data_IF_042429400243
#
_entry.id   IF_042429400243
#
_cell.length_a   1.000
_cell.length_b   1.000
_cell.length_c   1.000
_cell.angle_alpha   90.00
_cell.angle_beta   90.00
_cell.angle_gamma   90.00
#
_symmetry.space_group_name_H-M   'P 1'
#
loop_
_entity.id
_entity.type
_entity.pdbx_description
1 polymer ?
#
# COMPACT_ATOMS: atom_id res chain seq x y z
N UNK A 1 -20.44 68.69 8.77
CA UNK A 1 -19.31 68.12 10.00
C UNK A 1 -20.04 66.73 10.78
N UNK A 2 -21.70 66.78 10.87
CA UNK A 2 -22.19 66.48 11.78
C UNK A 2 -22.14 64.16 10.86
N UNK A 3 -22.36 64.25 9.78
CA UNK A 3 -21.95 63.22 9.15
C UNK A 3 -20.92 62.42 8.96
N UNK A 4 -19.85 63.19 9.24
CA UNK A 4 -18.46 62.64 9.76
C UNK A 4 -18.32 61.80 10.88
N UNK A 5 -19.04 62.80 11.50
CA UNK A 5 -18.51 62.28 13.36
C UNK A 5 -19.76 60.92 13.62
N UNK A 6 -20.78 61.14 13.22
CA UNK A 6 -21.56 59.90 12.58
C UNK A 6 -21.52 58.31 12.36
N UNK A 7 -20.12 59.19 11.11
CA UNK A 7 -19.66 57.73 10.46
C UNK A 7 -18.51 56.82 11.21
N UNK A 8 -17.97 57.88 11.96
CA UNK A 8 -16.84 57.45 13.02
C UNK A 8 -17.18 56.66 14.15
N UNK A 9 -18.33 57.77 14.69
CA UNK A 9 -18.84 56.84 15.85
C UNK A 9 -19.34 55.33 15.54
N UNK A 10 -20.29 55.52 14.62
CA UNK A 10 -20.50 54.03 13.95
C UNK A 10 -19.24 53.16 13.43
N UNK A 11 -18.45 53.59 12.71
CA UNK A 11 -17.62 53.14 12.66
C UNK A 11 -16.56 52.15 13.94
N UNK A 12 -16.30 53.15 14.94
CA UNK A 12 -16.14 52.87 16.42
C UNK A 12 -17.18 51.49 16.81
N UNK A 13 -18.18 51.75 16.85
CA UNK A 13 -18.96 51.12 17.27
C UNK A 13 -18.73 49.42 16.78
N UNK A 14 -18.96 49.67 15.26
CA UNK A 14 -18.79 48.27 14.66
C UNK A 14 -16.95 47.72 14.93
N UNK A 15 -16.24 48.81 14.66
CA UNK A 15 -14.96 47.54 15.48
C UNK A 15 -14.85 47.29 16.49
N UNK A 16 -15.61 48.13 18.17
CA UNK A 16 -15.55 47.90 19.06
C UNK A 16 -16.53 46.41 19.17
N UNK A 17 -17.70 46.25 18.68
CA UNK A 17 -18.21 45.22 18.39
C UNK A 17 -17.65 43.71 17.81
N UNK A 18 -17.21 44.52 16.90
CA UNK A 18 -15.94 43.29 16.12
C UNK A 18 -15.03 42.56 17.12
N UNK A 19 -14.19 43.27 17.88
CA UNK A 19 -13.16 42.78 18.35
C UNK A 19 -14.15 42.22 20.29
N UNK A 20 -14.97 42.48 20.67
CA UNK A 20 -16.22 41.85 21.58
C UNK A 20 -16.79 40.63 21.14
N UNK A 21 -16.98 40.15 19.98
CA UNK A 21 -17.54 38.89 19.56
C UNK A 21 -16.23 38.37 19.13
N UNK A 22 -15.17 39.06 18.87
CA UNK A 22 -14.07 37.98 18.24
C UNK A 22 -13.10 37.08 19.70
N UNK A 23 -13.01 37.99 20.70
CA UNK A 23 -12.93 37.68 22.03
C UNK A 23 -13.53 37.17 22.84
N UNK A 24 -14.95 37.09 22.67
CA UNK A 24 -15.88 36.02 23.09
C UNK A 24 -16.12 34.62 22.19
N UNK A 25 -15.43 34.29 20.68
CA UNK A 25 -15.06 33.62 19.99
C UNK A 25 -14.58 32.25 20.31
N UNK A 26 -14.63 30.90 20.60
CA UNK A 26 -13.30 29.84 21.23
C UNK A 26 -11.98 30.19 20.25
N UNK A 27 -10.96 30.37 21.14
CA UNK A 27 -9.35 30.35 20.97
C UNK A 27 -9.12 28.60 20.23
N UNK A 28 -10.09 27.52 19.76
CA UNK A 28 -9.44 26.76 19.46
C UNK A 28 -10.42 25.92 18.64
N UNK A 29 -10.61 24.87 17.57
CA UNK A 29 -11.50 24.05 17.31
C UNK A 29 -11.04 22.97 17.62
N UNK A 30 -12.08 21.56 17.74
CA UNK A 30 -12.19 20.42 17.33
C UNK A 30 -13.26 20.23 16.29
N UNK A 31 -13.00 18.89 15.35
CA UNK A 31 -13.80 18.85 14.69
C UNK A 31 -13.32 16.78 14.78
N UNK A 32 -14.29 15.92 14.46
CA UNK A 32 -14.62 14.89 14.99
C UNK A 32 -15.54 14.18 13.62
N UNK A 33 -14.94 13.04 12.95
CA UNK A 33 -15.81 12.67 12.17
C UNK A 33 -15.31 10.95 11.62
N UNK A 34 -16.39 9.92 12.08
CA UNK A 34 -15.82 8.25 11.71
C UNK A 34 -16.39 7.85 10.87
N UNK A 35 -16.03 6.85 10.83
CA UNK A 35 -16.57 5.84 9.65
C UNK A 35 -16.23 4.26 9.79
N UNK A 36 -17.02 3.18 9.33
CA UNK A 36 -16.53 1.81 9.91
C UNK A 36 -16.39 1.41 8.47
N UNK A 37 -15.79 -0.12 8.95
CA UNK A 37 -14.87 -0.47 7.66
C UNK A 37 -15.09 -1.96 8.03
N UNK A 38 -15.06 -3.12 7.27
CA UNK A 38 -15.18 -4.57 7.13
C UNK A 38 -13.71 -5.23 7.28
N UNK A 39 -12.78 -4.21 6.79
CA UNK A 39 -11.18 -4.52 6.52
C UNK A 39 -10.42 -5.07 8.48
N UNK A 40 -9.32 -5.93 8.17
CA UNK A 40 -9.16 -6.26 9.64
C UNK A 40 -8.32 -4.70 9.94
N UNK A 41 -8.02 -4.93 11.34
CA UNK A 41 -7.06 -3.62 11.85
C UNK A 41 -5.93 -3.42 11.66
N UNK A 42 -5.20 -4.79 11.45
CA UNK A 42 -3.88 -4.48 10.93
C UNK A 42 -3.61 -3.96 9.50
N UNK A 43 -4.56 -3.96 8.26
CA UNK A 43 -4.65 -2.80 7.00
C UNK A 43 -5.14 -1.82 7.28
N UNK A 44 -6.42 -1.08 7.96
CA UNK A 44 -6.71 -0.20 8.73
C UNK A 44 -5.67 1.06 9.29
N UNK A 45 -4.84 0.33 10.99
CA UNK A 45 -3.87 0.89 10.93
C UNK A 45 -2.58 1.06 9.71
N UNK A 46 -2.42 0.31 9.39
CA UNK A 46 -0.71 0.21 8.38
C UNK A 46 -1.11 1.26 7.20
N UNK A 47 -2.59 1.90 6.87
CA UNK A 47 -2.99 2.46 5.78
C UNK A 47 -3.09 4.65 6.57
N UNK A 48 -3.63 4.11 7.76
CA UNK A 48 -3.12 5.85 8.59
C UNK A 48 -1.63 5.82 9.10
N UNK A 49 -0.88 4.66 8.92
CA UNK A 49 0.04 5.08 9.69
C UNK A 49 1.34 5.39 8.20
N UNK A 50 0.56 5.64 7.13
CA UNK A 50 1.43 6.04 6.07
C UNK A 50 1.05 6.63 5.11
N UNK A 51 1.72 7.85 5.19
CA UNK A 51 1.64 8.98 3.96
C UNK A 51 1.10 8.57 2.59
N UNK A 52 1.95 7.60 2.02
CA UNK A 52 2.15 6.72 0.57
C UNK A 52 0.63 6.97 -0.09
N UNK A 53 -0.42 6.88 0.48
CA UNK A 53 -1.78 6.85 0.17
C UNK A 53 -2.46 7.78 0.15
N UNK A 54 -1.74 9.06 0.72
CA UNK A 54 -2.30 10.17 0.26
C UNK A 54 -3.29 10.64 -0.28
N UNK A 55 -2.72 10.44 -1.52
CA UNK A 55 -3.64 11.09 -2.88
C UNK A 55 -5.04 10.34 -2.88
N UNK A 56 -5.19 8.72 -2.45
CA UNK A 56 -5.98 7.96 -2.97
C UNK A 56 -7.28 8.45 -1.47
N UNK A 57 -6.99 9.01 -0.54
CA UNK A 57 -8.57 8.97 0.70
C UNK A 57 -8.36 10.65 0.42
N UNK A 58 -7.35 11.65 0.68
CA UNK A 58 -7.57 12.68 1.15
C UNK A 58 -7.98 14.32 0.00
N UNK A 59 -9.08 14.53 0.17
CA UNK A 59 -9.52 15.93 -0.45
C UNK A 59 -9.01 16.60 -1.67
N UNK A 60 -7.35 16.79 -1.25
CA UNK A 60 -6.50 17.68 -1.73
C UNK A 60 -6.36 17.64 -3.37
N UNK A 61 -6.17 16.61 -3.75
CA UNK A 61 -6.15 16.18 -5.14
C UNK A 61 -7.43 16.88 -5.64
N UNK A 62 -8.50 16.62 -5.24
CA UNK A 62 -9.79 17.56 -5.47
C UNK A 62 -9.63 18.66 -6.01
N UNK A 63 -9.27 19.40 -5.59
CA UNK A 63 -9.00 21.04 -5.14
C UNK A 63 -8.37 21.21 -6.06
N UNK A 64 -7.05 20.26 -6.30
CA UNK A 64 -5.64 21.15 -7.51
C UNK A 64 -5.23 19.58 -7.81
N UNK A 65 -6.05 19.01 -9.15
CA UNK A 65 -5.08 17.58 -9.53
C UNK A 65 -3.42 17.70 -9.68
N UNK A 66 -2.74 18.79 -9.69
CA UNK A 66 -1.77 19.15 -10.38
C UNK A 66 -0.79 19.73 -9.37
N UNK A 67 -1.36 19.34 -7.54
CA UNK A 67 -0.50 19.57 -6.96
C UNK A 67 0.61 18.37 -6.71
N UNK A 68 1.89 18.99 -6.43
CA UNK A 68 2.98 18.32 -6.09
C UNK A 68 3.33 17.49 -5.15
N UNK A 69 3.31 16.45 -5.05
CA UNK A 69 3.25 15.60 -3.72
C UNK A 69 4.95 15.00 -3.42
N UNK A 70 6.06 15.21 -2.31
CA UNK A 70 6.78 14.53 -1.92
C UNK A 70 7.05 13.90 -0.51
N UNK A 71 7.32 12.54 -0.35
CA UNK A 71 7.24 11.54 0.58
C UNK A 71 8.98 12.09 0.74
N UNK A 72 9.12 12.51 2.32
CA UNK A 72 10.44 11.88 3.07
C UNK A 72 10.30 11.41 4.24
N UNK A 73 11.43 11.36 5.43
CA UNK A 73 11.48 10.22 6.45
C UNK A 73 11.30 8.95 6.13
N UNK A 74 10.79 7.77 7.35
CA UNK A 74 10.52 6.67 7.17
C UNK A 74 9.35 6.38 6.18
N UNK A 75 8.90 5.23 5.68
CA UNK A 75 7.95 4.55 4.95
C UNK A 75 6.82 4.81 5.90
N UNK A 76 6.65 4.74 7.36
CA UNK A 76 5.53 4.35 8.10
C UNK A 76 6.28 4.94 9.82
N UNK A 77 5.18 5.64 10.39
CA UNK A 77 5.05 5.61 11.55
C UNK A 77 5.83 7.11 11.79
N UNK A 78 6.59 7.19 12.99
CA UNK A 78 7.12 8.74 13.54
C UNK A 78 7.87 8.96 12.71
N UNK A 79 7.23 10.35 12.35
CA UNK A 79 8.58 10.78 11.35
C UNK A 79 8.50 10.87 9.80
N UNK A 80 7.61 10.24 9.67
CA UNK A 80 7.24 9.63 7.68
C UNK A 80 6.04 11.09 7.42
N UNK A 81 6.59 11.52 6.13
CA UNK A 81 6.76 13.00 5.72
C UNK A 81 6.19 13.29 4.77
N UNK A 82 4.89 13.79 4.56
CA UNK A 82 4.54 14.37 3.04
C UNK A 82 4.58 15.45 3.16
N UNK A 83 5.27 16.55 2.28
CA UNK A 83 5.36 17.83 1.95
C UNK A 83 4.32 17.73 0.62
N UNK A 84 3.58 19.02 0.33
CA UNK A 84 2.70 19.12 -1.03
C UNK A 84 2.98 20.87 -1.52
N UNK A 85 3.07 20.81 -3.04
CA UNK A 85 2.86 21.95 -3.10
C UNK A 85 2.14 22.37 -4.39
N UNK A 86 0.84 23.08 -4.20
CA UNK A 86 0.33 23.38 -5.00
C UNK A 86 0.65 25.02 -5.51
N UNK A 87 0.19 25.73 -7.13
CA UNK A 87 -0.51 26.58 -7.42
C UNK A 87 -1.07 27.45 -7.68
N UNK A 88 -1.92 27.53 -6.54
CA UNK A 88 -3.67 27.65 -6.00
C UNK A 88 -2.78 28.05 -4.96
N UNK A 89 -3.03 29.71 -4.77
CA UNK A 89 -3.50 30.80 -3.90
C UNK A 89 -3.36 30.54 -2.74
N UNK A 90 -4.97 29.23 -2.87
CA UNK A 90 -5.77 29.30 -1.41
C UNK A 90 -5.46 28.01 -1.01
N UNK A 91 -4.33 26.87 -1.40
CA UNK A 91 -3.66 26.08 -1.06
C UNK A 91 -2.24 26.18 -0.37
N UNK A 92 -1.41 26.75 -1.60
CA UNK A 92 -0.19 26.97 -1.29
C UNK A 92 0.91 25.58 -0.92
N UNK A 93 1.06 25.80 0.14
CA UNK A 93 2.60 24.80 0.15
C UNK A 93 2.42 24.57 1.42
N UNK A 94 2.50 23.10 1.98
CA UNK A 94 2.11 22.49 3.55
C UNK A 94 3.17 20.96 4.03
N UNK A 95 2.81 20.50 5.02
CA UNK A 95 3.28 19.17 5.60
C UNK A 95 2.22 18.19 6.48
N UNK A 96 2.45 17.14 5.88
CA UNK A 96 1.79 16.58 7.30
C UNK A 96 2.96 15.43 7.67
N UNK A 97 3.24 15.30 9.19
CA UNK A 97 3.97 14.20 9.59
C UNK A 97 3.15 14.09 10.82
N UNK A 98 3.96 12.30 10.71
CA UNK A 98 3.02 11.68 11.89
C UNK A 98 4.29 11.76 12.96
N UNK A 99 2.86 12.01 13.74
CA UNK A 99 4.32 12.58 15.36
C UNK A 99 4.22 11.38 16.33
N UNK A 100 2.75 10.64 16.13
CA UNK A 100 2.45 9.40 17.12
C UNK A 100 1.72 8.34 16.48
N UNK A 101 2.50 7.32 16.92
CA UNK A 101 1.86 5.82 16.21
C UNK A 101 1.88 4.57 17.31
N UNK A 102 0.42 4.35 17.61
CA UNK A 102 0.37 3.26 18.71
C UNK A 102 -0.24 2.66 18.13
N UNK A 103 0.79 0.77 17.49
CA UNK A 103 0.32 0.16 17.02
C UNK A 103 -1.33 -0.12 17.26
N UNK A 104 -2.25 -0.42 16.05
CA UNK A 104 -3.51 -0.98 15.98
C UNK A 104 -4.58 0.14 17.03
N UNK A 105 -5.01 1.32 17.25
CA UNK A 105 -4.90 1.81 18.29
C UNK A 105 -5.14 3.57 17.70
N UNK A 106 -3.97 4.16 17.49
CA UNK A 106 -3.46 5.34 17.48
C UNK A 106 -3.07 5.92 16.38
N UNK A 107 -2.82 7.33 15.25
CA UNK A 107 -1.96 7.87 14.89
C UNK A 107 -2.09 9.61 15.12
N UNK A 108 -1.06 10.35 15.67
CA UNK A 108 -1.29 11.42 15.08
C UNK A 108 -0.27 12.28 13.72
N UNK A 109 -0.94 13.05 13.39
CA UNK A 109 -0.44 13.46 12.44
C UNK A 109 -0.52 15.37 12.65
N UNK A 110 0.83 16.17 12.56
CA UNK A 110 0.93 17.48 12.33
C UNK A 110 0.80 17.83 11.02
N UNK A 111 0.14 19.11 11.02
CA UNK A 111 -0.11 19.56 9.94
C UNK A 111 0.47 21.33 9.81
N UNK A 112 1.47 21.29 8.69
CA UNK A 112 1.44 22.75 8.50
C UNK A 112 0.79 22.60 7.25
N UNK A 113 0.45 24.33 7.04
CA UNK A 113 -0.56 24.89 5.92
C UNK A 113 -0.80 26.21 5.91
N UNK A 114 -0.77 26.82 4.79
CA UNK A 114 -1.34 28.56 5.04
C UNK A 114 -2.46 29.16 5.67
N UNK A 115 -3.47 28.02 6.34
CA UNK A 115 -4.75 28.17 6.65
C UNK A 115 -4.13 28.96 7.73
N UNK A 116 -5.66 29.59 8.73
CA UNK A 116 -5.12 30.45 9.41
C UNK A 116 -4.93 29.40 10.92
N UNK A 117 -4.73 30.32 12.15
CA UNK A 117 -4.53 28.89 12.74
C UNK A 117 -3.25 28.49 13.56
N UNK A 118 -2.76 27.80 14.28
CA UNK A 118 -1.13 26.88 14.70
C UNK A 118 -1.81 25.99 15.47
N UNK A 119 -0.34 24.70 15.61
CA UNK A 119 -0.54 23.98 16.23
C UNK A 119 -1.48 22.71 15.44
N UNK A 120 -1.89 22.84 14.20
CA UNK A 120 -2.87 22.07 13.75
C UNK A 120 -2.63 20.49 13.53
N UNK A 121 -3.56 19.45 14.04
CA UNK A 121 -3.28 18.48 14.49
C UNK A 121 -4.48 17.52 13.91
N UNK A 122 -3.81 16.47 12.73
CA UNK A 122 -5.24 15.61 12.56
C UNK A 122 -4.86 13.83 13.17
N UNK A 123 -5.45 13.61 14.04
CA UNK A 123 -5.62 11.96 14.46
C UNK A 123 -6.52 11.18 13.93
N UNK A 124 -5.91 9.85 14.27
CA UNK A 124 -6.87 8.63 13.64
C UNK A 124 -6.82 7.76 15.32
N UNK A 125 -8.01 7.37 15.37
CA UNK A 125 -8.37 6.40 16.87
C UNK A 125 -9.28 5.23 16.00
N UNK A 126 -8.53 3.99 16.46
CA UNK A 126 -9.27 2.92 15.63
C UNK A 126 -9.62 2.14 17.05
N UNK A 127 -11.34 1.42 16.13
CA UNK A 127 -11.81 0.93 17.30
C UNK A 127 -12.19 -0.62 16.75
N UNK A 128 -12.25 -1.81 17.55
CA UNK A 128 -12.64 -2.84 17.18
C UNK A 128 -14.34 -3.17 17.21
N UNK A 129 -14.96 -2.95 16.34
CA UNK A 129 -16.52 -2.56 16.45
C UNK A 129 -17.30 -3.62 15.65
N UNK A 130 -18.77 -3.99 15.82
CA UNK A 130 -19.30 -5.12 15.27
C UNK A 130 -19.27 -6.38 15.88
N UNK A 131 -19.98 -7.62 15.19
CA UNK A 131 -20.12 -8.65 16.21
C UNK A 131 -18.59 -9.50 16.05
N UNK A 132 -18.69 -9.89 17.33
CA UNK A 132 -16.95 -10.43 17.37
C UNK A 132 -15.70 -9.53 17.11
N UNK A 133 -15.75 -8.15 17.32
CA UNK A 133 -14.59 -7.38 16.60
C UNK A 133 -14.35 -6.83 15.40
N UNK A 134 -15.18 -7.86 13.97
CA UNK A 134 -14.79 -8.10 12.67
C UNK A 134 -14.55 -6.74 11.98
N UNK A 135 -15.29 -5.56 12.22
CA UNK A 135 -15.56 -4.53 12.12
C UNK A 135 -14.45 -3.60 12.39
N UNK A 136 -13.47 -2.10 11.95
CA UNK A 136 -13.32 -1.26 12.82
C UNK A 136 -13.90 0.04 12.07
N UNK A 137 -13.99 0.84 13.21
CA UNK A 137 -14.60 2.19 13.54
C UNK A 137 -13.35 2.86 13.18
N UNK A 138 -13.24 3.96 12.38
CA UNK A 138 -11.76 4.71 12.08
C UNK A 138 -12.48 5.74 12.47
N UNK A 139 -11.91 6.66 13.90
CA UNK A 139 -12.79 8.37 13.92
C UNK A 139 -11.19 9.33 13.67
N UNK A 140 -11.78 10.00 13.15
CA UNK A 140 -10.74 11.20 12.95
C UNK A 140 -11.10 12.43 13.28
N UNK A 141 -10.12 13.07 14.05
CA UNK A 141 -10.19 14.03 14.57
C UNK A 141 -9.23 14.99 14.04
N UNK A 142 -9.72 16.42 13.85
CA UNK A 142 -8.98 17.45 13.81
C UNK A 142 -9.16 18.56 14.91
N UNK A 143 -7.68 18.91 15.38
CA UNK A 143 -7.54 20.56 15.90
C UNK A 143 -6.59 21.55 15.88
N UNK A 144 -7.22 22.60 15.51
CA UNK A 144 -6.33 23.49 15.59
C UNK A 144 -6.79 24.58 16.78
N UNK A 145 -5.67 25.95 16.80
CA UNK A 145 -5.59 26.82 17.55
C UNK A 145 -5.71 28.28 16.97
N UNK A 146 -6.26 28.98 17.99
CA UNK A 146 -6.24 30.30 16.92
C UNK A 146 -5.30 31.41 18.20
N UNK A 147 -5.35 31.30 19.34
CA UNK A 147 -5.07 32.32 20.08
C UNK A 147 -6.01 33.17 20.58
N UNK A 148 -5.09 34.68 20.32
CA UNK A 148 -5.84 35.92 20.72
C UNK A 148 -6.14 36.15 18.81
N UNK A 149 -5.53 36.01 17.81
CA UNK A 149 -5.99 36.01 16.67
C UNK A 149 -7.45 36.43 16.78
N UNK A 150 -8.31 37.12 16.00
CA UNK A 150 -9.59 37.83 16.09
C UNK A 150 -9.88 37.19 14.72
N UNK A 151 -9.39 37.56 13.66
CA UNK A 151 -9.30 37.21 12.45
C UNK A 151 -9.28 35.55 12.47
N UNK A 152 -8.84 35.16 13.04
CA UNK A 152 -8.65 33.85 13.07
C UNK A 152 -9.65 32.73 13.66
N UNK A 153 -10.12 33.49 14.98
CA UNK A 153 -11.22 33.00 15.67
C UNK A 153 -12.69 32.97 14.78
N UNK A 154 -12.62 34.19 13.92
CA UNK A 154 -13.83 34.27 12.52
C UNK A 154 -13.31 33.39 11.85
N UNK A 155 -12.52 32.98 11.34
CA UNK A 155 -12.37 32.14 10.42
C UNK A 155 -12.37 30.85 10.93
N UNK A 156 -12.16 30.16 12.70
CA UNK A 156 -12.83 29.28 13.14
C UNK A 156 -14.31 29.25 12.80
N UNK A 157 -15.14 29.71 12.39
CA UNK A 157 -16.51 29.70 12.65
C UNK A 157 -16.73 28.69 11.23
N UNK A 158 -16.09 28.99 10.52
CA UNK A 158 -16.18 28.06 8.54
C UNK A 158 -15.54 26.77 8.69
N UNK A 159 -14.74 26.40 9.57
CA UNK A 159 -13.73 25.35 10.32
C UNK A 159 -14.66 23.70 9.85
N UNK A 160 -15.67 24.13 10.67
CA UNK A 160 -16.47 22.86 10.58
C UNK A 160 -17.38 22.51 9.78
N UNK A 161 -17.35 23.48 8.38
CA UNK A 161 -17.87 23.67 7.53
C UNK A 161 -17.03 22.65 6.06
N UNK A 162 -16.15 23.38 6.24
CA UNK A 162 -14.94 23.54 5.35
C UNK A 162 -14.26 21.84 5.58
N UNK A 163 -13.48 22.25 6.61
CA UNK A 163 -12.91 20.88 7.07
C UNK A 163 -13.50 19.28 7.62
N UNK A 164 -14.57 19.68 8.15
CA UNK A 164 -15.72 18.64 8.23
C UNK A 164 -16.01 17.77 7.09
N UNK A 165 -16.35 18.90 6.14
CA UNK A 165 -16.73 18.31 4.90
C UNK A 165 -15.89 17.33 4.21
N UNK A 166 -14.65 18.02 4.29
CA UNK A 166 -13.45 17.19 4.07
C UNK A 166 -12.69 15.90 4.50
N UNK A 167 -13.32 15.96 5.59
CA UNK A 167 -12.81 14.86 7.03
C UNK A 167 -13.85 13.52 6.75
N UNK A 168 -15.28 14.08 6.45
CA UNK A 168 -16.25 12.85 5.73
C UNK A 168 -15.91 12.84 4.42
N UNK A 169 -15.58 13.31 3.78
CA UNK A 169 -15.31 12.70 2.34
C UNK A 169 -14.02 11.98 2.15
N UNK A 170 -12.79 12.34 3.07
CA UNK A 170 -11.66 11.84 3.14
C UNK A 170 -11.56 10.19 3.98
N UNK A 171 -12.38 10.22 4.74
CA UNK A 171 -12.62 9.09 5.39
C UNK A 171 -13.96 8.31 4.41
N UNK A 172 -14.67 8.49 3.84
CA UNK A 172 -15.31 7.59 2.65
C UNK A 172 -14.86 7.24 1.90
N UNK A 173 -13.84 8.19 1.10
CA UNK A 173 -12.67 7.45 0.31
C UNK A 173 -11.62 6.27 0.51
N UNK A 174 -11.47 6.77 1.84
CA UNK A 174 -10.68 5.85 2.49
C UNK A 174 -11.18 4.63 2.59
N UNK A 175 -12.47 4.13 3.11
CA UNK A 175 -13.13 3.28 3.38
C UNK A 175 -13.43 3.17 2.08
N UNK A 176 -13.97 2.94 0.75
CA UNK A 176 -13.93 2.84 -0.46
C UNK A 176 -12.42 2.19 -0.84
N UNK A 177 -11.15 2.51 -0.79
CA UNK A 177 -10.07 2.66 -0.63
C UNK A 177 -9.59 1.29 -0.09
N UNK A 178 -10.04 0.78 1.03
CA UNK A 178 -9.68 0.29 1.77
C UNK A 178 -10.96 -0.92 1.09
N UNK A 179 -11.90 -0.49 0.95
CA UNK A 179 -12.46 -1.84 0.38
C UNK A 179 -12.03 -2.65 -1.13
N UNK A 180 -10.74 -2.26 -1.49
CA UNK A 180 -10.64 -2.54 -2.88
C UNK A 180 -9.11 -3.85 -2.03
N UNK A 181 -8.66 -3.73 -0.84
CA UNK A 181 -7.46 -4.23 -0.21
C UNK A 181 -7.97 -5.65 0.36
N UNK A 182 -7.14 -6.48 -1.06
CA UNK A 182 -7.62 -8.33 0.10
C UNK A 182 -7.68 -8.30 1.62
N UNK A 183 -8.86 -8.92 2.25
CA UNK A 183 -9.30 -9.28 3.63
C UNK A 183 -8.06 -9.74 4.30
N UNK A 184 -7.22 -9.58 4.23
CA UNK A 184 -6.38 -10.79 4.69
C UNK A 184 -4.89 -10.05 5.80
N UNK A 185 -5.29 -10.50 6.81
CA UNK A 185 -4.17 -10.21 8.13
C UNK A 185 -2.65 -10.92 7.66
N UNK A 186 -1.56 -9.74 6.93
CA UNK A 186 -0.86 -10.45 6.72
C UNK A 186 0.31 -10.39 8.07
N UNK A 187 -0.17 -9.98 9.21
CA UNK A 187 0.60 -9.97 10.76
C UNK A 187 0.39 -11.28 11.46
N UNK A 188 -0.39 -11.98 10.71
CA UNK A 188 -1.16 -13.23 11.74
C UNK A 188 0.09 -14.84 11.52
N UNK A 189 0.30 -15.69 12.72
CA UNK A 189 1.18 -16.60 12.28
C UNK A 189 0.75 -17.65 11.43
N UNK A 190 -0.62 -17.46 10.60
CA UNK A 190 -1.11 -18.23 9.79
C UNK A 190 0.07 -18.33 8.62
N UNK A 191 0.19 -16.86 8.29
CA UNK A 191 1.17 -16.16 7.11
C UNK A 191 2.21 -15.41 7.66
N UNK A 192 3.70 -16.56 8.39
CA UNK A 192 4.52 -15.81 8.86
C UNK A 192 5.51 -15.57 8.13
N UNK A 193 5.38 -14.51 6.81
CA UNK A 193 5.93 -13.91 5.83
C UNK A 193 7.03 -13.13 6.86
N UNK A 194 8.11 -13.34 6.09
CA UNK A 194 9.45 -12.35 6.80
C UNK A 194 9.79 -11.76 5.30
N UNK A 195 10.69 -10.61 5.66
CA UNK A 195 12.29 -9.63 5.13
C UNK A 195 10.19 -9.23 3.58
N UNK A 196 9.33 -8.63 4.00
CA UNK A 196 8.33 -8.18 3.32
C UNK A 196 9.27 -6.39 3.17
N UNK A 197 9.52 -6.39 1.56
CA UNK A 197 10.02 -5.26 1.12
C UNK A 197 9.50 -5.13 -0.10
N UNK A 198 9.12 -4.09 -1.16
CA UNK A 198 9.54 -3.82 -2.35
C UNK A 198 11.07 -3.60 -2.82
N UNK A 199 11.53 -4.51 -4.20
CA UNK A 199 12.51 -5.10 -4.57
C UNK A 199 12.31 -4.63 -5.99
N UNK A 200 13.69 -4.33 -6.42
CA UNK A 200 14.04 -4.34 -7.69
C UNK A 200 13.94 -6.06 -8.78
N UNK A 201 13.62 -6.66 -9.32
CA UNK A 201 13.96 -7.51 -10.02
C UNK A 201 14.57 -6.93 -11.31
N UNK A 202 15.48 -7.92 -11.30
CA UNK A 202 16.52 -7.42 -12.40
C UNK A 202 16.08 -7.79 -13.50
N UNK A 203 16.73 -8.07 -14.94
CA UNK A 203 16.41 -8.69 -16.24
C UNK A 203 16.43 -10.32 -15.91
N UNK A 204 15.68 -11.20 -15.87
CA UNK A 204 15.51 -12.78 -16.19
C UNK A 204 15.28 -13.38 -17.87
N UNK A 205 16.03 -14.10 -17.93
CA UNK A 205 15.21 -15.31 -19.18
C UNK A 205 14.95 -16.87 -18.22
N UNK A 206 13.44 -16.64 -18.73
CA UNK A 206 12.89 -17.76 -18.24
C UNK A 206 12.62 -19.23 -19.06
N UNK A 207 12.81 -20.20 -19.15
CA UNK A 207 12.58 -21.40 -19.50
C UNK A 207 11.18 -22.07 -19.07
N UNK A 208 9.75 -21.62 -19.64
CA UNK A 208 8.49 -21.93 -18.66
C UNK A 208 7.69 -22.78 -19.51
N UNK A 209 7.20 -24.19 -18.76
CA UNK A 209 6.39 -24.85 -19.28
C UNK A 209 4.45 -24.57 -18.34
N UNK A 210 3.92 -24.73 -19.20
CA UNK A 210 2.23 -24.80 -18.27
C UNK A 210 2.18 -25.80 -18.19
N UNK A 211 1.59 -26.47 -16.66
CA UNK A 211 1.72 -27.69 -16.14
C UNK A 211 -0.07 -27.78 -17.03
N UNK A 212 -0.86 -27.24 -16.68
CA UNK A 212 -2.57 -26.87 -16.81
C UNK A 212 -2.72 -27.31 -15.41
N UNK A 213 -4.21 -27.37 -15.45
CA UNK A 213 -4.80 -28.15 -14.39
C UNK A 213 -4.64 -29.16 -13.74
N UNK A 214 -3.61 -29.61 -12.44
CA UNK A 214 -3.45 -30.57 -12.04
C UNK A 214 -4.00 -31.03 -10.52
N UNK A 215 -4.80 -31.87 -10.50
CA UNK A 215 -5.18 -32.53 -9.08
C UNK A 215 -4.46 -32.44 -8.16
N UNK A 216 -4.99 -32.03 -6.75
CA UNK A 216 -4.55 -31.27 -5.30
C UNK A 216 -3.95 -32.67 -5.06
N UNK A 217 -2.75 -32.95 -4.76
CA UNK A 217 -2.01 -33.87 -4.40
C UNK A 217 -0.44 -33.96 -4.27
N UNK A 218 -0.08 -34.73 -3.25
CA UNK A 218 1.63 -34.82 -3.44
C UNK A 218 1.88 -35.20 -4.20
N UNK A 219 1.68 -36.57 -4.85
CA UNK A 219 1.98 -37.30 -5.62
C UNK A 219 1.77 -36.71 -6.94
N UNK A 220 0.60 -36.42 -7.06
CA UNK A 220 0.16 -35.36 -8.42
C UNK A 220 1.12 -34.35 -8.47
N UNK A 221 1.14 -33.58 -8.15
CA UNK A 221 1.88 -32.00 -8.07
C UNK A 221 3.61 -32.40 -8.32
N UNK A 222 3.65 -33.03 -7.52
CA UNK A 222 5.22 -33.63 -7.34
C UNK A 222 6.00 -34.11 -9.11
N UNK A 223 4.60 -34.99 -9.58
CA UNK A 223 5.18 -35.33 -10.74
C UNK A 223 4.96 -34.69 -11.60
N UNK A 224 4.15 -34.12 -11.82
CA UNK A 224 3.46 -32.54 -12.72
C UNK A 224 4.86 -31.50 -12.73
N UNK A 225 5.38 -31.46 -11.97
CA UNK A 225 6.74 -30.36 -11.27
C UNK A 225 7.60 -31.26 -12.22
N UNK A 226 7.73 -32.50 -12.21
CA UNK A 226 9.59 -33.15 -12.35
C UNK A 226 9.24 -33.64 -13.78
N UNK A 227 8.18 -33.76 -14.05
CA UNK A 227 7.85 -33.92 -15.49
C UNK A 227 7.88 -32.73 -16.81
N UNK A 228 7.86 -31.49 -15.87
CA UNK A 228 7.91 -30.66 -16.67
C UNK A 228 9.75 -30.12 -16.72
N UNK A 229 9.84 -30.26 -15.15
CA UNK A 229 11.56 -30.05 -15.43
C UNK A 229 12.05 -30.65 -16.41
N UNK A 230 12.34 -31.90 -16.96
CA UNK A 230 12.80 -32.79 -17.64
C UNK A 230 12.84 -31.94 -18.91
N UNK A 231 11.25 -31.66 -19.40
CA UNK A 231 11.14 -30.88 -20.72
C UNK A 231 12.24 -29.72 -20.39
N UNK A 232 12.50 -28.85 -19.87
CA UNK A 232 13.35 -27.84 -19.04
C UNK A 232 14.15 -28.40 -19.28
N UNK A 233 14.82 -29.31 -18.91
CA UNK A 233 16.44 -29.49 -18.85
C UNK A 233 16.62 -29.68 -20.50
N UNK A 234 16.11 -30.42 -21.28
CA UNK A 234 16.47 -30.81 -22.14
C UNK A 234 16.59 -30.03 -23.11
N UNK A 235 15.70 -28.58 -23.17
CA UNK A 235 15.82 -27.70 -23.78
C UNK A 235 17.06 -26.74 -23.48
N UNK A 236 17.26 -26.81 -22.10
CA UNK A 236 18.73 -25.97 -21.73
C UNK A 236 19.66 -26.79 -22.03
N UNK A 237 20.19 -28.00 -22.12
CA UNK A 237 21.34 -28.70 -22.44
C UNK A 237 21.28 -28.54 -24.11
N UNK A 238 20.19 -28.47 -24.73
CA UNK A 238 20.21 -28.28 -26.30
C UNK A 238 20.52 -26.56 -26.45
N UNK A 239 20.96 -25.91 -25.89
CA UNK A 239 21.21 -24.30 -25.92
C UNK A 239 22.40 -23.58 -25.18
N UNK A 240 23.09 -25.02 -24.34
CA UNK A 240 23.87 -24.75 -23.97
C UNK A 240 23.69 -22.93 -22.51
N UNK A 241 22.90 -23.81 -21.54
CA UNK A 241 21.82 -22.93 -20.41
C UNK A 241 22.53 -23.37 -19.13
N UNK A 242 22.09 -22.33 -18.08
CA UNK A 242 22.85 -23.03 -16.95
C UNK A 242 21.22 -22.43 -15.86
N UNK A 243 20.92 -22.79 -14.88
CA UNK A 243 19.99 -22.19 -13.66
C UNK A 243 21.18 -20.63 -13.88
N UNK A 244 19.80 -19.81 -13.09
CA UNK A 244 20.14 -18.65 -12.35
C UNK A 244 20.02 -18.50 -11.41
N UNK A 245 19.37 -19.83 -10.59
CA UNK A 245 18.77 -19.58 -9.69
C UNK A 245 17.46 -21.02 -9.55
N UNK A 246 16.47 -20.97 -8.02
CA UNK A 246 15.66 -21.99 -8.07
C UNK A 246 15.03 -22.25 -8.88
N UNK A 247 13.77 -23.13 -8.73
CA UNK A 247 12.77 -23.37 -9.67
C UNK A 247 11.56 -22.67 -9.46
N UNK A 248 11.16 -22.00 -10.00
CA UNK A 248 10.09 -21.44 -10.03
C UNK A 248 9.12 -21.75 -10.30
N UNK A 249 7.59 -21.66 -9.21
CA UNK A 249 6.47 -21.98 -10.01
C UNK A 249 5.19 -20.73 -10.09
N UNK A 250 4.45 -20.32 -10.97
CA UNK A 250 3.87 -19.48 -11.39
C UNK A 250 2.38 -19.76 -11.24
N UNK A 251 1.75 -19.47 -9.87
CA UNK A 251 0.93 -19.80 -9.40
C UNK A 251 -0.80 -18.90 -10.59
N UNK A 252 -1.54 -19.27 -11.56
CA UNK A 252 -2.54 -18.87 -11.99
C UNK A 252 -3.47 -19.14 -10.83
N UNK A 253 -4.48 -20.13 -10.56
CA UNK A 253 -5.13 -20.61 -9.66
C UNK A 253 -4.70 -21.91 -8.03
N UNK A 254 -5.47 -21.79 -7.35
CA UNK A 254 -5.04 -22.92 -6.22
C UNK A 254 -6.63 -23.26 -5.50
N UNK A 255 -7.43 -23.95 -6.28
CA UNK A 255 -8.30 -24.12 -5.98
C UNK A 255 -8.57 -25.61 -4.76
N UNK A 256 -9.72 -25.79 -4.99
CA UNK A 256 -10.20 -26.57 -3.80
C UNK A 256 -9.39 -27.86 -3.79
N UNK A 257 -9.60 -28.52 -5.55
CA UNK A 257 -9.64 -30.07 -6.50
C UNK A 257 -8.17 -29.48 -6.90
N UNK A 258 -7.99 -28.54 -7.77
CA UNK A 258 -7.12 -28.48 -8.75
C UNK A 258 -6.16 -27.49 -8.49
N UNK A 259 -4.89 -27.71 -8.86
CA UNK A 259 -4.19 -26.73 -9.40
C UNK A 259 -3.55 -26.14 -10.23
N UNK A 260 -3.48 -25.02 -10.83
CA UNK A 260 -3.27 -24.34 -11.98
C UNK A 260 -1.83 -23.45 -11.98
N UNK A 261 -0.82 -24.28 -12.91
CA UNK A 261 0.62 -23.72 -12.85
C UNK A 261 0.99 -23.41 -13.80
N UNK A 262 2.43 -22.86 -13.89
CA UNK A 262 3.44 -22.79 -14.34
C UNK A 262 4.64 -23.74 -13.60
N UNK A 263 5.34 -24.37 -14.66
CA UNK A 263 6.53 -24.43 -14.17
C UNK A 263 7.78 -23.50 -15.14
N UNK A 264 8.51 -23.08 -14.04
CA UNK A 264 9.41 -22.04 -14.84
C UNK A 264 10.77 -22.10 -14.11
N UNK A 265 12.02 -22.07 -15.20
CA UNK A 265 13.36 -22.46 -14.43
C UNK A 265 13.90 -21.17 -15.25
N UNK A 266 14.49 -20.14 -13.90
CA UNK A 266 15.73 -18.66 -14.63
C UNK A 266 16.58 -19.33 -15.28
N UNK A 267 17.51 -19.11 -16.64
CA UNK A 267 18.38 -19.46 -16.62
C UNK A 267 19.05 -18.64 -17.51
N UNK A 268 20.66 -18.80 -17.71
CA UNK A 268 21.79 -18.00 -18.37
C UNK A 268 22.15 -18.43 -19.39
N UNK A 269 23.23 -17.92 -20.22
CA UNK A 269 24.03 -18.95 -20.90
C UNK A 269 25.66 -19.43 -19.93
N UNK A 270 25.79 -20.56 -20.09
CA UNK A 270 26.75 -21.15 -19.45
C UNK A 270 27.66 -20.39 -19.52
N UNK A 271 28.51 -19.93 -18.33
CA UNK A 271 29.81 -19.58 -17.63
C UNK A 271 29.02 -17.82 -17.65
N UNK A 272 28.04 -16.98 -18.00
CA UNK A 272 27.83 -16.11 -17.67
C UNK A 272 27.29 -15.65 -16.32
N UNK A 273 27.60 -14.67 -15.94
CA UNK A 273 27.64 -14.30 -14.83
C UNK A 273 25.94 -13.66 -14.35
N UNK A 274 25.37 -13.56 -15.10
CA UNK A 274 23.74 -13.22 -14.90
C UNK A 274 22.97 -13.20 -16.51
N UNK A 275 21.91 -12.86 -15.88
CA UNK A 275 21.36 -12.49 -17.93
C UNK A 275 21.35 -11.29 -18.17
N UNK A 276 20.95 -11.37 -19.45
CA UNK A 276 21.78 -10.09 -20.39
C UNK A 276 20.43 -8.81 -20.67
N UNK A 277 20.70 -8.11 -20.89
CA UNK A 277 19.54 -6.70 -21.54
C UNK A 277 19.26 -7.43 -22.62
N UNK A 278 20.01 -8.30 -22.90
CA UNK A 278 18.97 -8.37 -25.01
C UNK A 278 18.38 -10.65 -24.40
N UNK A 279 17.44 -10.30 -25.38
CA UNK A 279 16.83 -11.85 -25.27
C UNK A 279 17.98 -12.78 -25.76
N UNK A 280 17.88 -14.08 -24.92
CA UNK A 280 18.44 -15.18 -25.95
C UNK A 280 17.90 -15.99 -27.24
N UNK A 281 18.69 -16.25 -27.84
CA UNK A 281 18.32 -17.47 -29.06
C UNK A 281 18.29 -18.81 -28.50
N UNK A 282 17.17 -18.80 -28.06
CA UNK A 282 16.86 -20.17 -27.61
C UNK A 282 16.20 -21.41 -28.96
N UNK A 283 16.82 -22.27 -28.94
CA UNK A 283 16.29 -23.17 -29.99
C UNK A 283 15.44 -24.01 -29.24
N UNK A 284 13.83 -24.27 -29.12
CA UNK A 284 12.52 -25.22 -29.02
C UNK A 284 12.00 -25.55 -30.03
N UNK A 285 12.32 -27.39 -29.85
CA UNK A 285 11.88 -28.22 -30.79
C UNK A 285 10.16 -28.00 -30.75
N UNK A 286 9.54 -28.02 -31.92
CA UNK A 286 8.25 -27.82 -32.42
C UNK A 286 7.01 -28.57 -31.02
N UNK A 287 7.41 -29.74 -31.00
CA UNK A 287 6.63 -30.79 -30.04
C UNK A 287 6.86 -30.99 -28.64
N UNK A 288 8.48 -30.01 -28.31
CA UNK A 288 8.64 -29.05 -26.61
C UNK A 288 7.26 -28.76 -26.07
N UNK A 289 6.90 -28.57 -24.74
CA UNK A 289 5.71 -27.60 -24.39
C UNK A 289 6.65 -26.19 -23.75
N UNK A 290 7.93 -26.06 -24.17
CA UNK A 290 8.56 -25.07 -23.02
C UNK A 290 8.14 -23.77 -23.72
N UNK A 291 8.34 -22.81 -23.64
CA UNK A 291 8.53 -21.04 -23.55
C UNK A 291 9.68 -20.83 -23.19
N UNK A 292 10.19 -20.23 -23.98
CA UNK A 292 11.02 -18.78 -23.42
C UNK A 292 10.57 -17.61 -23.30
N UNK A 293 11.04 -16.99 -22.11
CA UNK A 293 10.13 -15.67 -21.74
C UNK A 293 11.15 -14.92 -21.93
N UNK A 294 11.65 -13.27 -22.02
CA UNK A 294 12.44 -12.73 -21.45
C UNK A 294 11.77 -11.69 -20.78
N UNK A 295 12.33 -12.09 -19.57
CA UNK A 295 11.08 -10.58 -18.60
C UNK A 295 12.34 -9.43 -18.11
N UNK A 296 11.89 -8.14 -18.56
CA UNK A 296 12.02 -7.22 -18.28
C UNK A 296 11.98 -6.70 -16.81
N UNK A 297 13.43 -5.66 -16.50
CA UNK A 297 13.41 -5.32 -15.31
C UNK A 297 11.65 -4.75 -14.36
N UNK A 298 11.75 -5.11 -13.52
CA UNK A 298 10.41 -4.40 -12.76
C UNK A 298 10.16 -4.70 -11.14
N UNK A 299 9.53 -4.11 -10.73
CA UNK A 299 9.27 -3.62 -8.91
C UNK A 299 8.10 -4.73 -9.02
N UNK A 300 8.80 -5.74 -7.64
CA UNK A 300 7.74 -6.38 -7.30
C UNK A 300 8.00 -6.67 -5.64
N UNK A 301 6.58 -7.02 -4.88
CA UNK A 301 6.13 -7.26 -3.81
C UNK A 301 7.26 -8.71 -3.49
N UNK A 302 7.73 -8.18 -2.53
CA UNK A 302 8.40 -9.92 -2.32
C UNK A 302 8.08 -9.91 -0.69
N UNK A 303 8.47 -11.06 -0.26
CA UNK A 303 8.35 -12.15 1.14
C UNK A 303 8.71 -13.30 1.17
N UNK A 304 9.77 -13.60 2.39
CA UNK A 304 10.00 -15.12 2.36
C UNK A 304 9.25 -15.61 3.43
N UNK A 305 8.79 -16.81 2.82
CA UNK A 305 7.90 -17.86 3.60
C UNK A 305 8.50 -19.08 3.98
N UNK A 306 8.26 -19.74 5.30
CA UNK A 306 8.76 -21.02 5.41
C UNK A 306 7.73 -21.65 5.87
N UNK A 307 7.38 -22.94 5.54
CA UNK A 307 6.79 -23.49 5.46
C UNK A 307 5.71 -25.07 4.78
N UNK A 308 4.71 -26.07 4.77
CA UNK A 308 4.43 -26.30 3.45
C UNK A 308 3.73 -25.90 2.61
N UNK A 309 3.86 -26.19 1.04
CA UNK A 309 3.01 -25.15 -0.16
C UNK A 309 1.89 -24.68 -0.05
N UNK A 310 1.12 -25.96 1.00
CA UNK A 310 -0.48 -25.65 0.92
C UNK A 310 -0.96 -24.31 1.87
N UNK A 311 0.71 -23.59 2.23
CA UNK A 311 0.13 -22.52 2.90
C UNK A 311 0.74 -21.40 2.21
N UNK A 312 0.97 -21.37 0.59
CA UNK A 312 1.37 -20.53 -0.60
C UNK A 312 0.50 -19.80 -0.75
N UNK A 313 -1.15 -20.30 -0.57
CA UNK A 313 -1.79 -19.37 -0.76
C UNK A 313 -2.30 -18.38 0.13
N UNK A 314 -2.33 -18.67 1.41
CA UNK A 314 -2.51 -17.36 1.90
C UNK A 314 -1.18 -16.62 2.43
N UNK A 315 -0.32 -17.05 2.00
CA UNK A 315 0.89 -16.53 2.13
C UNK A 315 0.98 -15.52 0.59
N UNK A 316 0.48 -15.91 -0.30
CA UNK A 316 0.29 -15.26 -1.54
C UNK A 316 -0.28 -14.01 -1.49
N UNK A 317 -1.86 -14.18 -0.67
CA UNK A 317 -2.72 -13.10 -0.30
C UNK A 317 -2.29 -12.47 0.59
N UNK A 318 -1.48 -12.61 1.39
CA UNK A 318 -1.18 -11.95 2.61
C UNK A 318 0.05 -11.45 1.99
N UNK A 319 1.00 -10.88 0.77
CA UNK A 319 2.06 -10.79 0.23
C UNK A 319 0.95 -9.15 -0.47
N UNK A 320 0.17 -9.72 -1.17
CA UNK A 320 -0.88 -8.88 -2.01
C UNK A 320 -1.76 -7.78 -0.95
N UNK A 321 -2.07 -8.14 -0.23
CA UNK A 321 -2.99 -7.17 1.11
C UNK A 321 -1.77 -6.15 1.38
N UNK A 322 -0.55 -6.97 1.87
CA UNK A 322 0.73 -6.14 1.96
C UNK A 322 0.90 -4.82 1.15
N UNK A 323 1.02 -5.31 0.04
CA UNK A 323 1.88 -4.15 -1.00
C UNK A 323 0.69 -3.22 -1.51
N UNK A 324 -0.56 -3.36 -1.64
CA UNK A 324 -1.84 -2.88 -1.80
C UNK A 324 -2.25 -2.15 -0.27
N UNK A 325 -1.58 -2.78 1.11
CA UNK A 325 -2.10 -1.97 1.82
C UNK A 325 -0.88 -0.78 1.55
N UNK A 326 0.25 -0.85 1.21
CA UNK A 326 1.55 -0.27 1.43
C UNK A 326 1.26 0.68 0.21
N UNK A 327 0.16 0.53 -0.62
CA UNK A 327 0.29 1.32 -1.90
C UNK A 327 0.39 1.35 -3.05
N UNK A 328 0.93 0.08 -3.61
CA UNK A 328 1.40 -0.40 -4.46
C UNK A 328 0.35 -0.64 -5.75
N UNK A 329 0.42 -0.65 -6.93
CA UNK A 329 -0.43 -1.74 -8.39
C UNK A 329 -0.09 -3.19 -8.19
N UNK A 330 -0.95 -4.28 -7.71
CA UNK A 330 -0.03 -5.24 -8.41
C UNK A 330 -0.81 -6.03 -9.44
N UNK A 331 0.54 -6.46 -10.45
CA UNK A 331 0.06 -7.09 -11.55
C UNK A 331 0.58 -8.16 -12.00
N UNK A 332 -0.01 -8.40 -13.04
CA UNK A 332 0.22 -10.09 -12.96
C UNK A 332 0.16 -11.23 -11.97
N UNK A 333 0.77 -12.45 -12.56
CA UNK A 333 0.20 -13.72 -11.57
C UNK A 333 1.35 -13.83 -10.69
N UNK A 334 1.56 -14.40 -9.26
CA UNK A 334 2.45 -14.06 -8.56
C UNK A 334 3.32 -15.15 -8.93
N UNK A 335 4.31 -15.51 -8.30
CA UNK A 335 5.46 -16.42 -8.50
C UNK A 335 6.24 -16.96 -7.07
N UNK A 336 6.66 -18.00 -6.74
CA UNK A 336 7.45 -18.31 -6.12
C UNK A 336 8.88 -18.95 -6.56
N UNK A 337 9.84 -18.60 -6.12
CA UNK A 337 10.83 -19.72 -5.83
C UNK A 337 11.33 -20.69 -4.82
N UNK A 338 11.36 -21.87 -5.16
CA UNK A 338 11.22 -22.82 -4.52
C UNK A 338 12.96 -23.51 -4.01
N UNK A 339 13.13 -22.62 -2.70
CA UNK A 339 14.52 -22.46 -2.49
C UNK A 339 15.09 -23.70 -2.02
N UNK A 340 14.05 -24.55 -1.66
CA UNK A 340 14.84 -26.23 -0.72
C UNK A 340 14.28 -27.31 -1.81
N UNK A 341 13.96 -26.86 -3.08
CA UNK A 341 13.61 -27.66 -3.89
C UNK A 341 12.19 -28.27 -3.90
N UNK A 342 11.36 -28.92 -4.98
CA UNK A 342 9.84 -29.94 -4.94
C UNK A 342 9.92 -30.70 -3.85
N UNK A 343 10.92 -31.15 -3.07
CA UNK A 343 10.93 -32.38 -2.14
C UNK A 343 10.60 -31.67 -0.76
N UNK A 344 10.92 -30.85 -0.81
CA UNK A 344 11.27 -30.25 0.79
C UNK A 344 9.71 -29.10 0.68
N UNK A 345 9.51 -28.98 -0.40
CA UNK A 345 8.04 -28.09 -0.31
C UNK A 345 6.82 -28.48 0.08
N UNK A 346 6.73 -30.26 0.42
CA UNK A 346 5.55 -30.96 1.21
C UNK A 346 5.88 -30.97 2.72
N UNK A 347 6.90 -30.23 3.05
CA UNK A 347 7.17 -30.53 4.52
C UNK A 347 7.17 -29.22 5.35
N UNK A 348 7.28 -29.33 6.85
CA UNK A 348 7.59 -27.71 7.53
C UNK A 348 8.57 -26.73 7.01
N UNK A 349 9.76 -27.42 6.52
CA UNK A 349 11.12 -26.67 6.03
C UNK A 349 11.30 -26.02 4.91
N UNK A 350 10.28 -26.12 4.04
CA UNK A 350 9.91 -25.53 2.65
C UNK A 350 10.38 -24.18 2.86
N UNK A 351 11.38 -23.93 1.84
CA UNK A 351 11.69 -22.36 2.26
C UNK A 351 11.22 -21.90 0.55
N UNK A 352 10.78 -20.37 0.70
CA UNK A 352 10.19 -19.87 -0.87
C UNK A 352 10.53 -18.31 -0.68
N UNK A 353 10.75 -17.52 -1.59
CA UNK A 353 10.62 -16.45 -1.59
C UNK A 353 9.37 -16.27 -2.93
N UNK A 354 8.32 -15.21 -2.26
CA UNK A 354 6.91 -15.11 -2.70
C UNK A 354 7.22 -13.51 -3.41
N UNK A 355 6.91 -13.74 -4.91
CA UNK A 355 7.09 -12.19 -5.51
C UNK A 355 5.53 -11.97 -6.22
N UNK A 356 5.14 -10.98 -6.22
CA UNK A 356 3.95 -10.04 -6.78
C UNK A 356 4.70 -9.24 -7.57
N UNK A 357 4.50 -9.04 -8.74
CA UNK A 357 5.17 -7.67 -9.36
C UNK A 357 3.82 -6.36 -9.37
N UNK A 358 4.50 -5.33 -9.42
CA UNK A 358 4.32 -4.14 -8.55
C UNK A 358 4.45 -2.72 -9.64
N UNK A 359 3.38 -1.55 -9.61
CA UNK A 359 3.70 -0.73 -10.15
C UNK A 359 3.46 0.40 -8.89
#
# INVERSE_FOLDING_TARGET
MTRIIEFLIALGIVAGLFVIIGVCLPGERHISESIETNRKMTIVFDTVNSLRRFKDWNPLLLRDPAVELKHSGPAAGVGARLDYASKESSLGQGSWVITESEQNKHVAIAIEDPSKGHDKTTSFTLEPTGKGGRNVKITQDYSVKYGFDLFGRYAGLYVSRHIGDDLKLGLSRMANMLATVPNVDYRTAEAPLTDLAIVDVPVEDLLVVNAGNVDRGQETITKSIRDNQEWIKRVMEANNLEAAGPLRIITTDFGQEKYAFDVAQPVKKKGAEAASAEALTVKIDGDAPVKYVHVAPHRSAHAAYTGHMAGLDVARNALRAWAVTAGNEVIDRPYESWNGGVDKSFTPEGTYDIYWAVK
#
